data_IF_105175661791
#
_entry.id   IF_105175661791
#
_cell.length_a   1.000
_cell.length_b   1.000
_cell.length_c   1.000
_cell.angle_alpha   90.00
_cell.angle_beta   90.00
_cell.angle_gamma   90.00
#
_symmetry.space_group_name_H-M   'P 1'
#
loop_
_entity.id
_entity.type
_entity.pdbx_description
1 polymer ?
#
# COMPACT_ATOMS: atom_id res chain seq x y z
N UNK A 1 -17.79 32.10 -25.37
CA UNK A 1 -18.65 30.99 -24.80
C UNK A 1 -18.50 30.15 -23.33
N UNK A 2 -19.08 29.73 -22.58
CA UNK A 2 -19.30 29.07 -21.42
C UNK A 2 -18.20 28.15 -21.85
N UNK A 3 -16.78 28.21 -20.80
CA UNK A 3 -16.12 27.57 -20.03
C UNK A 3 -16.07 26.83 -19.11
N UNK A 4 -15.58 25.31 -19.01
CA UNK A 4 -15.82 24.66 -17.89
C UNK A 4 -14.00 23.64 -17.74
N UNK A 5 -13.87 24.46 -16.56
CA UNK A 5 -12.41 24.20 -16.38
C UNK A 5 -12.20 23.19 -15.16
N UNK A 6 -10.99 22.24 -15.52
CA UNK A 6 -10.82 21.11 -14.71
C UNK A 6 -9.87 21.30 -13.82
N UNK A 7 -9.39 21.58 -12.86
CA UNK A 7 -7.96 21.94 -12.66
C UNK A 7 -7.36 20.34 -12.32
N UNK A 8 -6.30 19.85 -12.66
CA UNK A 8 -5.37 19.12 -12.47
C UNK A 8 -3.68 18.94 -11.87
N UNK A 9 -4.07 19.39 -10.55
CA UNK A 9 -2.70 19.92 -10.06
C UNK A 9 -1.79 18.55 -10.24
N UNK A 10 -0.45 18.96 -10.29
CA UNK A 10 0.19 17.88 -10.75
C UNK A 10 0.39 17.11 -11.69
N UNK A 11 -0.57 17.23 -12.60
CA UNK A 11 -0.76 16.48 -14.07
C UNK A 11 0.21 17.07 -14.75
N UNK A 12 1.04 16.44 -15.77
CA UNK A 12 1.38 16.77 -17.02
C UNK A 12 0.57 16.25 -18.12
N UNK A 13 1.43 17.57 -19.43
CA UNK A 13 1.21 16.94 -21.06
C UNK A 13 2.02 16.77 -21.42
N UNK A 14 2.43 15.52 -22.26
CA UNK A 14 3.50 15.15 -22.60
C UNK A 14 4.32 15.73 -24.20
N UNK A 15 3.10 16.13 -24.73
CA UNK A 15 3.49 17.42 -25.53
C UNK A 15 3.64 18.97 -25.12
N UNK A 16 4.08 19.27 -26.09
CA UNK A 16 4.41 21.11 -26.24
C UNK A 16 3.18 21.58 -26.12
N UNK A 17 2.37 20.83 -27.01
CA UNK A 17 0.69 21.85 -27.16
C UNK A 17 -0.34 21.90 -26.35
N UNK A 18 -0.72 23.02 -25.90
CA UNK A 18 -1.79 23.35 -25.37
C UNK A 18 -3.07 22.51 -25.88
N UNK A 19 -2.95 21.75 -27.24
CA UNK A 19 -4.58 21.09 -27.40
C UNK A 19 -4.24 19.84 -26.88
N UNK A 20 -5.48 19.61 -26.65
CA UNK A 20 -6.11 18.33 -25.85
C UNK A 20 -7.31 18.23 -26.47
N UNK A 21 -6.76 16.73 -27.18
CA UNK A 21 -8.36 16.25 -28.27
C UNK A 21 -9.31 15.59 -26.81
N UNK A 22 -10.87 15.59 -26.91
CA UNK A 22 -11.69 14.76 -26.11
C UNK A 22 -12.19 14.58 -26.53
N UNK A 23 -13.26 13.43 -26.34
CA UNK A 23 -14.61 13.12 -26.92
C UNK A 23 -15.56 13.44 -26.14
N UNK A 24 -16.39 13.95 -26.48
CA UNK A 24 -17.75 14.14 -25.64
C UNK A 24 -18.81 13.15 -26.21
N UNK A 25 -19.57 12.78 -25.45
CA UNK A 25 -20.56 12.47 -25.68
C UNK A 25 -22.03 13.03 -26.26
N UNK A 26 -21.81 14.41 -26.40
CA UNK A 26 -22.79 15.15 -26.77
C UNK A 26 -22.10 16.30 -27.98
N UNK A 27 -22.47 16.85 -28.67
CA UNK A 27 -22.28 17.94 -29.46
C UNK A 27 -22.13 19.41 -29.35
N UNK A 28 -22.79 19.40 -27.87
CA UNK A 28 -22.64 20.84 -26.98
C UNK A 28 -21.45 21.40 -26.82
N UNK A 29 -20.53 20.38 -26.48
CA UNK A 29 -18.66 20.76 -26.18
C UNK A 29 -18.24 20.43 -27.65
N UNK A 30 -16.93 21.35 -27.47
CA UNK A 30 -16.12 21.19 -28.13
C UNK A 30 -14.95 20.08 -28.10
N UNK A 31 -14.92 19.26 -29.11
CA UNK A 31 -13.57 17.95 -29.02
C UNK A 31 -12.26 18.60 -28.87
N UNK A 32 -12.31 20.04 -28.79
CA UNK A 32 -10.80 20.67 -28.60
C UNK A 32 -10.61 21.44 -26.91
N UNK A 33 -9.97 20.66 -26.24
CA UNK A 33 -9.85 21.43 -24.79
C UNK A 33 -8.26 21.85 -24.94
N UNK A 34 -8.39 22.88 -24.25
CA UNK A 34 -6.85 23.79 -24.01
C UNK A 34 -6.46 23.30 -22.46
N UNK A 35 -5.19 23.06 -22.50
CA UNK A 35 -4.31 22.86 -21.39
C UNK A 35 -3.80 24.14 -21.05
N UNK A 36 -3.71 23.89 -19.29
CA UNK A 36 -2.74 25.16 -19.66
C UNK A 36 -1.59 24.86 -18.47
N UNK A 37 -0.53 24.70 -19.07
CA UNK A 37 0.81 24.61 -18.20
C UNK A 37 1.16 25.41 -16.98
N UNK A 38 1.04 26.49 -16.76
CA UNK A 38 0.81 27.38 -15.37
C UNK A 38 -0.01 27.26 -14.41
N UNK A 39 -0.90 26.80 -14.82
CA UNK A 39 -2.17 25.80 -13.48
C UNK A 39 -2.91 24.98 -14.31
N UNK A 40 -2.05 23.70 -13.83
CA UNK A 40 -2.62 22.24 -14.60
C UNK A 40 -3.85 22.01 -14.63
N UNK A 41 -4.49 21.91 -15.95
CA UNK A 41 -5.58 21.88 -16.03
C UNK A 41 -6.33 22.01 -17.02
N UNK A 42 -7.63 21.34 -17.63
CA UNK A 42 -8.32 21.49 -18.85
C UNK A 42 -9.34 22.39 -18.85
N UNK A 43 -9.20 23.26 -20.09
CA UNK A 43 -10.55 24.17 -20.20
C UNK A 43 -11.25 23.89 -21.76
N UNK A 44 -12.34 23.22 -21.18
CA UNK A 44 -13.28 23.09 -22.28
C UNK A 44 -14.56 24.04 -22.55
N UNK A 45 -14.30 24.36 -24.11
CA UNK A 45 -15.44 25.47 -24.61
C UNK A 45 -16.84 24.73 -25.00
N UNK A 46 -18.00 25.45 -24.20
CA UNK A 46 -19.38 24.57 -24.68
C UNK A 46 -19.89 25.90 -26.06
N UNK A 47 -20.18 24.58 -26.49
CA UNK A 47 -20.49 25.32 -28.28
C UNK A 47 -21.86 25.88 -28.38
N UNK A 48 -22.59 25.11 -27.48
CA UNK A 48 -24.25 25.80 -27.44
C UNK A 48 -25.04 25.33 -26.18
N UNK A 49 -26.12 25.82 -25.95
CA UNK A 49 -26.83 25.61 -24.75
C UNK A 49 -27.02 24.27 -24.64
N UNK A 50 -26.96 24.27 -23.20
CA UNK A 50 -26.86 22.61 -22.47
C UNK A 50 -27.98 22.69 -21.83
N UNK A 51 -29.08 22.03 -21.63
CA UNK A 51 -30.35 21.96 -20.51
C UNK A 51 -29.84 21.41 -19.21
N UNK A 52 -30.65 22.36 -18.08
CA UNK A 52 -30.45 21.95 -16.78
C UNK A 52 -30.83 20.16 -16.60
N UNK A 53 -29.39 19.75 -15.76
CA UNK A 53 -29.73 18.21 -15.25
C UNK A 53 -29.01 17.23 -16.85
N UNK A 54 -29.08 17.91 -17.49
CA UNK A 54 -27.89 17.08 -18.65
C UNK A 54 -26.88 16.41 -18.60
N UNK A 55 -26.94 14.77 -18.47
CA UNK A 55 -25.60 14.25 -17.77
C UNK A 55 -24.47 14.42 -19.18
N UNK A 56 -23.21 14.73 -18.67
CA UNK A 56 -22.04 15.18 -19.67
C UNK A 56 -21.21 13.86 -19.57
N UNK A 57 -20.49 13.20 -20.70
CA UNK A 57 -19.49 12.37 -20.33
C UNK A 57 -18.35 13.04 -21.06
N UNK A 58 -17.15 12.77 -20.37
CA UNK A 58 -16.13 13.50 -21.78
C UNK A 58 -14.92 12.14 -21.67
N UNK A 59 -14.49 11.88 -22.56
CA UNK A 59 -13.32 10.90 -22.54
C UNK A 59 -11.90 11.74 -23.02
N UNK A 60 -11.05 11.68 -22.30
CA UNK A 60 -9.39 12.32 -22.79
C UNK A 60 -9.18 11.04 -23.53
N UNK A 61 -8.59 11.26 -24.66
CA UNK A 61 -7.94 10.08 -25.46
C UNK A 61 -6.73 10.03 -24.69
N UNK A 62 -6.02 8.12 -24.53
CA UNK A 62 -5.10 8.10 -24.37
C UNK A 62 -3.90 8.85 -25.05
N UNK A 63 -4.31 9.04 -26.39
CA UNK A 63 -2.93 9.65 -27.43
C UNK A 63 -2.54 10.98 -27.00
N UNK A 64 -3.58 11.68 -26.13
CA UNK A 64 -3.32 13.07 -25.91
C UNK A 64 -1.97 13.39 -25.51
N UNK A 65 -1.82 12.43 -24.64
CA UNK A 65 -0.57 12.39 -23.64
C UNK A 65 -0.81 13.24 -22.12
N UNK A 66 -1.96 12.98 -21.47
CA UNK A 66 -2.17 13.62 -20.39
C UNK A 66 -1.30 12.64 -19.52
N UNK A 67 -0.23 12.83 -18.71
CA UNK A 67 0.58 11.83 -17.45
C UNK A 67 -0.13 12.03 -15.90
N UNK A 68 -0.30 11.16 -15.57
CA UNK A 68 -0.66 11.35 -14.21
C UNK A 68 0.57 11.53 -13.46
N UNK A 69 0.21 12.46 -11.88
CA UNK A 69 1.49 13.04 -11.33
C UNK A 69 2.39 12.47 -10.88
N UNK A 70 3.71 12.22 -10.73
CA UNK A 70 4.53 11.24 -10.20
C UNK A 70 4.51 10.27 -9.38
N UNK A 71 3.93 11.49 -8.32
CA UNK A 71 3.27 11.75 -6.81
C UNK A 71 2.37 10.77 -6.53
N UNK A 72 1.11 10.18 -7.46
CA UNK A 72 0.25 9.75 -7.91
C UNK A 72 -1.03 11.00 -7.47
N UNK A 73 -2.25 9.84 -7.60
CA UNK A 73 -3.68 10.76 -6.83
C UNK A 73 -4.10 10.09 -5.48
N UNK A 74 -4.57 10.89 -4.49
CA UNK A 74 -5.50 10.01 -3.70
C UNK A 74 -6.58 9.98 -3.95
N UNK A 75 -7.34 9.34 -3.18
CA UNK A 75 -8.32 8.36 -4.00
C UNK A 75 -9.38 9.76 -3.01
N UNK A 76 -10.10 10.42 -3.91
CA UNK A 76 -10.66 11.55 -3.76
C UNK A 76 -10.35 12.43 -3.11
N UNK A 77 -9.00 12.77 -4.39
CA UNK A 77 -8.13 14.47 -3.80
C UNK A 77 -9.05 15.63 -3.82
N UNK A 78 -9.50 16.40 -3.16
CA UNK A 78 -9.59 17.06 -3.05
C UNK A 78 -9.15 18.44 -3.75
N UNK A 79 -7.81 18.65 -3.77
CA UNK A 79 -7.59 19.71 -4.94
C UNK A 79 -7.54 19.86 -6.28
N UNK A 80 -8.33 18.28 -6.99
CA UNK A 80 -8.86 18.18 -7.92
C UNK A 80 -10.29 18.89 -8.03
N UNK A 81 -10.51 20.08 -8.61
CA UNK A 81 -11.59 20.75 -8.76
C UNK A 81 -12.02 21.10 -10.45
N UNK A 82 -13.15 21.04 -10.16
CA UNK A 82 -14.28 21.59 -11.29
C UNK A 82 -14.93 23.03 -11.68
N UNK A 83 -14.64 23.81 -12.06
CA UNK A 83 -15.36 25.15 -12.47
C UNK A 83 -15.98 25.50 -13.41
N UNK A 84 -16.67 26.21 -13.45
CA UNK A 84 -17.77 27.20 -14.57
C UNK A 84 -17.55 28.45 -14.64
N UNK A 85 -17.64 29.23 -16.00
CA UNK A 85 -17.53 30.52 -15.94
C UNK A 85 -19.51 31.54 -16.52
N UNK A 86 -20.31 29.89 -16.39
CA UNK A 86 -21.66 29.60 -16.98
C UNK A 86 -22.31 30.72 -16.58
N UNK A 87 -22.69 31.53 -17.49
CA UNK A 87 -23.79 33.23 -16.72
C UNK A 87 -24.78 32.92 -16.20
N UNK A 88 -25.98 31.28 -16.29
CA UNK A 88 -26.66 31.04 -15.76
C UNK A 88 -26.15 30.53 -14.41
N UNK A 89 -25.07 30.25 -13.89
CA UNK A 89 -24.35 30.12 -12.72
C UNK A 89 -23.31 29.54 -12.17
N UNK A 90 -22.31 30.41 -12.48
CA UNK A 90 -20.94 30.29 -12.34
C UNK A 90 -20.13 29.62 -10.94
N UNK A 91 -19.56 28.71 -11.34
CA UNK A 91 -19.02 28.00 -10.11
C UNK A 91 -17.47 28.40 -10.04
N UNK A 92 -17.37 28.46 -8.93
CA UNK A 92 -16.13 28.98 -9.07
C UNK A 92 -14.62 28.22 -8.47
N UNK A 93 -15.04 26.63 -7.79
CA UNK A 93 -14.34 25.79 -7.96
C UNK A 93 -15.26 24.62 -6.76
N UNK A 94 -15.50 23.17 -7.57
CA UNK A 94 -16.16 22.38 -6.41
C UNK A 94 -15.12 21.14 -6.51
N UNK A 95 -14.46 20.55 -5.83
CA UNK A 95 -13.75 19.43 -5.33
C UNK A 95 -14.72 18.25 -6.26
N UNK A 96 -13.88 17.63 -6.82
CA UNK A 96 -14.58 16.37 -7.59
C UNK A 96 -14.90 14.84 -6.66
N UNK A 97 -16.01 14.72 -6.66
CA UNK A 97 -16.60 13.88 -5.72
C UNK A 97 -15.66 12.84 -5.60
N UNK A 98 -15.67 12.21 -6.64
CA UNK A 98 -15.09 10.48 -6.82
C UNK A 98 -13.59 10.45 -8.15
N UNK A 99 -12.78 10.44 -7.39
CA UNK A 99 -11.98 10.21 -8.03
C UNK A 99 -10.54 8.83 -7.58
N UNK A 100 -9.78 7.78 -8.66
CA UNK A 100 -9.43 6.69 -8.11
C UNK A 100 -8.09 6.80 -7.28
N UNK A 101 -7.67 6.05 -6.61
CA UNK A 101 -6.12 6.73 -6.04
C UNK A 101 -5.09 5.95 -7.23
N UNK A 102 -3.86 6.38 -7.11
CA UNK A 102 -3.16 5.81 -8.10
C UNK A 102 -1.83 5.78 -7.32
N UNK A 103 -1.30 5.64 -6.82
CA UNK A 103 0.21 5.72 -5.48
C UNK A 103 1.96 5.50 -6.11
N UNK A 104 2.37 6.60 -6.39
CA UNK A 104 3.39 6.57 -7.32
C UNK A 104 4.53 5.12 -6.90
N UNK A 105 4.48 4.44 -5.44
CA UNK A 105 5.10 3.60 -4.91
C UNK A 105 3.94 2.81 -3.98
N UNK A 106 3.52 1.79 -3.91
CA UNK A 106 2.93 0.99 -3.38
C UNK A 106 3.05 1.52 -2.02
N UNK A 107 1.54 1.72 -1.15
CA UNK A 107 1.43 2.30 0.21
C UNK A 107 1.20 0.82 1.04
N UNK A 108 1.19 0.90 1.88
CA UNK A 108 0.69 -0.14 2.85
C UNK A 108 -0.14 0.63 3.90
N UNK A 109 -1.24 0.67 4.26
CA UNK A 109 -2.47 1.16 5.66
C UNK A 109 -2.21 0.18 6.49
N UNK A 110 -1.43 -0.59 6.77
CA UNK A 110 -0.81 -1.72 8.10
C UNK A 110 0.29 -2.29 7.52
N UNK A 111 1.46 -2.34 8.75
CA UNK A 111 2.84 -3.03 8.80
C UNK A 111 3.33 -3.46 9.94
N UNK A 112 2.50 -4.29 10.54
CA UNK A 112 3.13 -4.95 11.98
C UNK A 112 4.25 -6.12 11.85
N UNK A 113 5.23 -6.11 12.35
CA UNK A 113 6.32 -7.24 12.76
C UNK A 113 5.72 -7.42 13.96
N UNK A 114 5.98 -8.96 14.34
CA UNK A 114 5.99 -9.61 15.94
C UNK A 114 6.85 -10.20 16.07
N UNK A 115 7.72 -10.98 17.01
CA UNK A 115 8.45 -11.50 16.99
C UNK A 115 8.52 -12.92 18.55
N UNK A 116 8.31 -13.65 18.14
CA UNK A 116 8.86 -14.65 18.97
C UNK A 116 10.01 -15.92 19.23
N UNK A 117 10.26 -16.28 20.10
CA UNK A 117 11.51 -17.02 20.66
C UNK A 117 11.37 -18.10 21.26
N UNK A 118 12.05 -19.49 21.09
CA UNK A 118 12.07 -20.44 22.09
C UNK A 118 13.01 -20.11 22.85
N UNK A 119 11.87 -20.50 24.16
CA UNK A 119 13.05 -20.35 25.52
C UNK A 119 12.46 -22.01 26.45
N UNK A 120 13.21 -22.28 27.13
CA UNK A 120 13.08 -23.17 27.87
C UNK A 120 12.43 -22.80 29.19
N UNK A 121 11.16 -22.92 29.90
CA UNK A 121 10.50 -22.53 30.66
C UNK A 121 10.41 -24.00 31.81
N UNK A 122 11.39 -23.24 32.63
CA UNK A 122 11.54 -24.31 34.07
C UNK A 122 10.71 -24.24 34.85
N UNK A 123 9.90 -24.92 35.32
CA UNK A 123 8.49 -24.78 36.52
C UNK A 123 9.08 -24.08 38.36
N UNK A 124 10.00 -24.81 38.13
CA UNK A 124 11.19 -24.19 39.60
C UNK A 124 12.68 -23.73 39.14
N UNK A 125 12.81 -23.03 39.96
CA UNK A 125 14.14 -22.20 40.33
C UNK A 125 14.59 -22.81 41.82
N UNK A 126 15.33 -23.59 41.75
CA UNK A 126 16.12 -23.98 43.28
C UNK A 126 17.22 -22.53 43.27
N UNK A 127 16.89 -21.67 44.51
CA UNK A 127 18.29 -21.11 44.50
C UNK A 127 17.47 -20.40 45.87
N UNK A 128 17.42 -20.85 46.86
CA UNK A 128 17.84 -20.06 47.90
C UNK A 128 18.53 -20.38 49.18
N UNK A 129 19.08 -19.67 50.02
CA UNK A 129 19.95 -20.09 50.97
C UNK A 129 19.83 -21.55 51.84
N UNK A 130 20.03 -22.65 52.18
CA UNK A 130 19.82 -23.72 52.70
C UNK A 130 20.07 -23.37 54.57
N UNK A 131 18.38 -23.55 55.08
CA UNK A 131 18.69 -23.59 56.59
C UNK A 131 19.55 -25.19 57.13
N UNK A 132 20.37 -25.10 58.29
CA UNK A 132 20.68 -26.22 59.01
C UNK A 132 19.23 -27.14 59.45
N UNK A 133 19.74 -28.50 58.53
CA UNK A 133 18.64 -29.16 58.81
C UNK A 133 18.12 -30.01 57.90
N UNK A 134 18.49 -29.75 56.26
CA UNK A 134 18.42 -30.46 55.20
C UNK A 134 18.17 -31.64 55.22
N UNK A 135 17.95 -32.70 54.55
CA UNK A 135 17.79 -34.23 54.62
C UNK A 135 18.27 -34.18 53.35
N UNK A 136 20.04 -34.43 52.56
CA UNK A 136 20.13 -35.32 51.72
C UNK A 136 19.89 -36.30 51.05
N UNK A 137 18.85 -36.82 51.58
CA UNK A 137 18.11 -38.47 50.79
C UNK A 137 17.27 -38.32 50.35
N UNK A 138 16.62 -36.73 50.42
CA UNK A 138 15.29 -36.38 49.87
C UNK A 138 15.64 -36.08 48.36
N UNK A 139 14.67 -37.00 47.28
CA UNK A 139 15.22 -37.03 46.16
C UNK A 139 14.33 -35.66 45.49
N UNK A 140 15.14 -34.53 45.14
CA UNK A 140 14.49 -33.64 44.66
C UNK A 140 13.62 -33.89 43.28
N UNK A 141 12.82 -33.14 43.10
CA UNK A 141 12.02 -33.25 42.03
C UNK A 141 12.87 -33.03 40.57
N UNK A 142 12.55 -33.93 39.54
CA UNK A 142 13.31 -33.39 38.41
C UNK A 142 13.26 -32.20 38.14
N UNK A 143 13.90 -31.01 37.58
CA UNK A 143 13.27 -30.07 36.95
C UNK A 143 13.03 -30.57 35.75
N UNK A 144 11.91 -30.63 35.22
CA UNK A 144 11.20 -30.77 33.79
C UNK A 144 11.25 -29.01 33.17
N UNK A 145 12.12 -29.03 32.42
CA UNK A 145 12.37 -27.95 31.69
C UNK A 145 11.30 -28.24 29.92
N UNK A 146 10.47 -27.22 30.04
CA UNK A 146 9.80 -27.62 28.81
C UNK A 146 10.42 -26.18 27.75
N UNK A 147 10.45 -26.74 26.18
CA UNK A 147 11.10 -25.76 25.07
C UNK A 147 9.34 -24.95 25.02
N UNK A 148 8.96 -23.64 25.09
CA UNK A 148 8.03 -23.13 24.56
C UNK A 148 8.42 -21.48 24.16
N UNK A 149 7.23 -21.61 23.53
CA UNK A 149 7.53 -20.14 22.83
C UNK A 149 7.31 -18.81 24.02
N UNK A 150 7.71 -17.55 24.03
CA UNK A 150 7.46 -16.90 25.35
C UNK A 150 6.51 -15.43 24.71
N UNK A 151 6.36 -15.19 23.84
CA UNK A 151 5.65 -14.09 23.13
C UNK A 151 6.75 -13.30 23.02
N UNK A 152 7.95 -13.38 23.01
CA UNK A 152 8.89 -12.42 23.21
C UNK A 152 9.62 -13.15 22.64
N UNK A 153 10.71 -11.74 21.69
CA UNK A 153 12.08 -11.85 20.95
C UNK A 153 13.42 -12.09 22.14
N UNK A 154 13.93 -12.97 22.11
CA UNK A 154 15.69 -12.96 22.43
C UNK A 154 16.25 -12.46 21.05
N UNK A 155 17.35 -11.85 21.70
CA UNK A 155 18.55 -11.61 20.44
C UNK A 155 19.28 -13.18 20.92
N UNK A 156 19.64 -13.18 19.55
CA UNK A 156 20.87 -14.68 19.04
C UNK A 156 20.30 -15.98 18.95
N UNK A 157 18.45 -15.93 19.62
CA UNK A 157 17.66 -16.79 19.77
C UNK A 157 17.07 -17.39 18.26
N UNK A 158 16.86 -18.50 17.90
CA UNK A 158 15.34 -18.69 16.72
C UNK A 158 14.18 -18.27 16.97
N UNK A 159 14.01 -17.72 16.16
CA UNK A 159 12.71 -16.40 16.56
C UNK A 159 11.77 -17.20 15.39
N UNK A 160 10.55 -17.37 15.57
CA UNK A 160 9.33 -17.12 14.27
C UNK A 160 9.41 -15.79 14.33
N UNK A 161 8.57 -15.00 12.79
CA UNK A 161 8.71 -13.90 12.44
C UNK A 161 6.94 -13.90 12.04
N UNK A 162 6.20 -12.99 12.72
CA UNK A 162 4.79 -12.53 12.12
C UNK A 162 4.81 -11.51 11.83
N UNK A 163 4.49 -11.02 10.14
CA UNK A 163 4.32 -9.57 9.60
C UNK A 163 2.99 -9.84 8.93
N UNK A 164 2.39 -8.76 8.91
CA UNK A 164 0.99 -8.53 9.34
C UNK A 164 0.93 -6.90 8.17
N UNK A 165 0.43 -7.22 7.09
CA UNK A 165 0.51 -5.90 6.63
C UNK A 165 -0.88 -6.17 5.35
N UNK A 166 -0.86 -4.76 5.03
CA UNK A 166 -2.46 -4.18 4.11
C UNK A 166 -1.51 -3.02 2.79
N UNK A 167 -1.67 -3.75 1.95
CA UNK A 167 -1.41 -3.14 0.86
C UNK A 167 -2.43 -1.93 0.28
N UNK A 168 -2.63 -0.79 0.06
CA UNK A 168 -3.28 0.21 -0.25
C UNK A 168 -3.42 -0.28 -2.19
N UNK A 169 -2.96 -0.71 -2.59
CA UNK A 169 -2.82 -1.03 -3.73
C UNK A 169 -3.31 -2.91 -4.08
N UNK A 170 -3.71 -3.43 -5.09
CA UNK A 170 -3.65 -4.53 -5.80
C UNK A 170 -2.38 -5.32 -5.96
N UNK A 171 -1.95 -6.45 -5.42
CA UNK A 171 -0.96 -7.34 -5.84
C UNK A 171 -1.45 -8.71 -7.09
N UNK A 172 -0.61 -8.64 -7.51
CA UNK A 172 -0.15 -9.42 -8.75
C UNK A 172 0.64 -10.63 -8.15
N UNK A 173 0.39 -11.85 -8.94
CA UNK A 173 1.21 -13.18 -8.42
C UNK A 173 2.76 -12.47 -9.59
N UNK A 174 3.68 -13.02 -8.57
CA UNK A 174 5.23 -12.50 -8.92
C UNK A 174 5.66 -10.84 -8.46
N UNK A 175 4.72 -10.11 -7.65
CA UNK A 175 5.06 -9.18 -7.08
C UNK A 175 5.55 -9.69 -5.51
N UNK A 176 6.85 -8.68 -5.52
CA UNK A 176 7.66 -9.10 -4.49
C UNK A 176 7.48 -8.38 -3.12
N UNK A 177 7.59 -8.85 -2.00
CA UNK A 177 8.13 -7.94 -0.81
C UNK A 177 8.75 -8.31 0.35
N UNK A 178 9.56 -7.24 0.35
CA UNK A 178 10.91 -7.22 1.35
C UNK A 178 10.64 -6.77 2.36
N UNK A 179 11.42 -7.52 2.99
CA UNK A 179 11.64 -7.11 4.66
C UNK A 179 12.95 -6.73 5.00
N UNK A 180 13.64 -5.46 5.38
CA UNK A 180 15.02 -5.37 5.76
C UNK A 180 14.74 -5.20 6.76
N UNK A 181 15.84 -6.55 7.60
CA UNK A 181 15.47 -6.99 8.97
C UNK A 181 17.48 -7.18 9.43
N UNK A 182 17.79 -6.01 9.64
CA UNK A 182 18.81 -5.41 9.92
C UNK A 182 19.71 -5.94 11.02
N UNK A 183 20.90 -6.88 10.98
CA UNK A 183 21.13 -7.76 12.39
C UNK A 183 20.72 -8.95 12.20
N UNK A 184 19.49 -9.49 12.03
CA UNK A 184 19.61 -10.61 11.35
C UNK A 184 20.50 -11.68 11.27
N UNK A 185 20.67 -12.73 11.75
CA UNK A 185 21.84 -14.06 11.13
C UNK A 185 21.37 -14.91 10.68
N UNK A 186 20.06 -14.90 10.14
CA UNK A 186 19.40 -16.25 10.22
C UNK A 186 19.94 -16.63 8.93
N UNK A 187 19.48 -18.03 7.99
CA UNK A 187 19.46 -18.99 6.43
C UNK A 187 20.48 -19.76 6.67
N UNK A 188 21.45 -20.11 7.82
CA UNK A 188 22.69 -21.31 7.81
C UNK A 188 21.84 -22.95 7.12
N UNK A 189 22.23 -22.84 5.90
CA UNK A 189 21.93 -24.09 5.17
C UNK A 189 20.89 -23.72 4.70
N UNK A 190 20.02 -23.07 4.40
CA UNK A 190 18.57 -22.86 3.23
C UNK A 190 18.42 -21.16 3.50
N UNK A 191 18.38 -20.90 1.81
CA UNK A 191 18.21 -19.87 1.70
C UNK A 191 16.65 -19.42 1.60
N UNK A 192 15.61 -20.61 1.15
CA UNK A 192 14.22 -20.60 0.85
C UNK A 192 13.61 -21.57 2.21
N UNK A 193 12.66 -21.16 2.42
CA UNK A 193 11.85 -21.62 3.24
C UNK A 193 10.31 -21.67 3.16
N UNK A 194 9.46 -22.45 3.32
CA UNK A 194 8.24 -22.19 3.49
C UNK A 194 7.00 -21.01 4.45
N UNK A 195 6.26 -20.48 3.83
CA UNK A 195 5.70 -19.71 4.60
C UNK A 195 4.09 -19.75 5.05
N UNK A 196 3.34 -19.62 5.68
CA UNK A 196 2.02 -20.11 6.28
C UNK A 196 1.52 -18.39 5.93
N UNK A 197 0.66 -18.15 5.08
CA UNK A 197 0.03 -16.90 5.10
C UNK A 197 -1.73 -17.02 5.48
N UNK A 198 -1.96 -15.59 5.74
CA UNK A 198 -3.68 -16.00 5.57
C UNK A 198 -4.25 -14.37 4.81
N UNK A 199 -5.14 -14.85 3.78
CA UNK A 199 -5.65 -15.74 3.40
C UNK A 199 -4.48 -16.74 3.03
N UNK A 200 -5.20 -18.46 2.93
CA UNK A 200 -3.70 -19.31 2.91
C UNK A 200 -3.51 -19.69 0.86
N UNK A 201 -2.68 -19.32 0.90
CA UNK A 201 -1.80 -19.61 0.17
C UNK A 201 -1.16 -18.12 -0.70
N UNK A 202 -1.57 -16.75 -0.25
CA UNK A 202 -1.63 -15.75 -0.63
C UNK A 202 0.08 -15.22 -1.06
N UNK A 203 0.92 -16.12 0.02
CA UNK A 203 2.30 -16.04 -0.01
C UNK A 203 2.85 -17.53 0.21
N UNK A 204 3.66 -18.04 -0.82
CA UNK A 204 3.96 -19.85 -1.01
C UNK A 204 5.65 -19.43 -0.09
N UNK A 205 6.62 -19.06 -0.73
CA UNK A 205 7.65 -18.89 -0.75
C UNK A 205 8.65 -17.53 -0.26
N UNK A 206 9.56 -17.72 0.97
CA UNK A 206 10.12 -16.42 1.11
C UNK A 206 11.81 -17.20 0.94
N UNK A 207 12.59 -16.07 0.50
CA UNK A 207 14.07 -16.56 0.73
C UNK A 207 14.58 -15.25 1.19
N UNK A 208 15.85 -15.70 2.05
CA UNK A 208 16.47 -14.80 2.90
C UNK A 208 17.76 -14.97 2.34
N UNK A 209 18.67 -13.52 2.07
CA UNK A 209 19.75 -12.65 1.56
C UNK A 209 20.32 -12.16 2.92
N UNK A 210 21.51 -13.29 3.29
CA UNK A 210 22.22 -12.74 4.48
C UNK A 210 23.33 -11.64 4.49
N UNK A 211 23.81 -11.28 3.03
CA UNK A 211 24.69 -10.39 2.80
C UNK A 211 23.59 -8.75 2.79
N UNK A 212 22.77 -8.84 2.09
CA UNK A 212 22.06 -7.78 2.01
C UNK A 212 21.06 -7.78 3.63
N UNK A 213 20.75 -8.49 4.52
CA UNK A 213 19.84 -9.09 5.51
C UNK A 213 18.50 -8.74 5.18
N UNK A 214 17.71 -9.15 3.77
CA UNK A 214 16.82 -9.01 3.52
C UNK A 214 15.80 -10.05 3.66
N UNK A 215 14.65 -9.88 3.65
CA UNK A 215 13.65 -11.81 3.56
C UNK A 215 12.69 -10.94 2.73
N UNK A 216 12.60 -11.57 1.36
CA UNK A 216 12.06 -11.39 0.12
C UNK A 216 11.05 -12.42 0.30
N UNK A 217 9.66 -12.26 0.00
CA UNK A 217 8.19 -12.97 -0.28
C UNK A 217 7.87 -12.77 -1.86
N UNK A 218 7.28 -13.63 -2.02
CA UNK A 218 6.60 -13.70 -3.25
C UNK A 218 5.54 -13.91 -3.24
N UNK A 219 4.24 -13.08 -4.26
CA UNK A 219 3.23 -13.06 -3.77
C UNK A 219 2.46 -13.84 -5.04
N UNK A 220 1.94 -15.20 -4.85
CA UNK A 220 1.31 -16.56 -5.21
C UNK A 220 0.22 -16.06 -6.13
N UNK A 221 -0.84 -15.37 -5.27
CA UNK A 221 -2.26 -15.16 -6.14
C UNK A 221 -2.41 -13.68 -6.16
N UNK A 222 -3.20 -13.18 -6.88
CA UNK A 222 -4.11 -11.70 -7.08
C UNK A 222 -4.83 -11.70 -5.73
N UNK A 223 -4.34 -10.51 -5.22
CA UNK A 223 -4.43 -9.63 -3.91
C UNK A 223 -5.16 -8.38 -4.27
N UNK A 224 -6.66 -8.01 -3.82
CA UNK A 224 -7.56 -7.27 -4.00
C UNK A 224 -6.78 -6.09 -3.00
N UNK A 225 -6.64 -4.64 -3.20
CA UNK A 225 -6.65 -3.24 -2.44
C UNK A 225 -6.86 -3.63 -1.14
N UNK A 226 -6.62 -2.77 -0.13
CA UNK A 226 -6.92 -3.22 1.26
C UNK A 226 -7.15 -4.69 1.87
N UNK A 227 -7.09 -5.67 1.37
CA UNK A 227 -7.29 -6.81 1.87
C UNK A 227 -6.13 -6.92 2.93
N UNK A 228 -6.31 -7.38 4.18
CA UNK A 228 -5.23 -7.77 5.48
C UNK A 228 -4.94 -8.79 4.85
N UNK A 229 -3.22 -9.40 5.08
CA UNK A 229 -2.27 -10.43 4.98
C UNK A 229 -1.57 -10.67 6.25
N UNK A 230 -1.44 -11.98 6.69
CA UNK A 230 -1.06 -11.97 7.96
C UNK A 230 -0.30 -13.10 7.83
#
# INVERSE_FOLDING_TARGET
GDELVIRLPSFSLASNFSLVRVVPNTPFISSDASWNFNNPGLTLTVTSEIEAETPIQIWISSTSGVRLPVSGVEKNQKNIIISTNAVSGPVVGYPITACPAVYQQGSFSIADLKFDSIGSICGSVFGGFEPPGYNSSKVLDSIVCQEGFLGKGRAKSVTRIYFRFQAAMRLYPTDEISLYLVGFTGGYGRSQFEVKSSPNGTIHNASWDRQQQVLTMTVAVFVEEFTTID
#
